data_IF_609346135279
#
_entry.id   IF_609346135279
#
_cell.length_a   1.000
_cell.length_b   1.000
_cell.length_c   1.000
_cell.angle_alpha   90.00
_cell.angle_beta   90.00
_cell.angle_gamma   90.00
#
_symmetry.space_group_name_H-M   'P 1'
#
loop_
_entity.id
_entity.type
_entity.pdbx_description
1 polymer ?
#
# COMPACT_ATOMS: atom_id res chain seq x y z
N UNK A 1 -55.64 16.13 -2.60
CA UNK A 1 -55.74 14.98 -2.70
C UNK A 1 -54.24 14.34 -2.50
N UNK A 2 -54.04 13.74 -1.11
CA UNK A 2 -52.92 13.77 -0.75
C UNK A 2 -51.75 12.20 -1.50
N UNK A 3 -50.63 12.63 -1.81
CA UNK A 3 -49.28 11.84 -1.52
C UNK A 3 -49.30 10.43 -1.37
N UNK A 4 -48.57 9.75 -2.34
CA UNK A 4 -48.38 8.39 -1.73
C UNK A 4 -46.77 8.75 -2.55
N UNK A 5 -45.66 8.95 -2.53
CA UNK A 5 -44.33 8.86 -2.85
C UNK A 5 -43.65 7.89 -1.94
N UNK A 6 -44.32 6.42 -1.91
CA UNK A 6 -43.47 5.50 -0.76
C UNK A 6 -41.85 5.68 -1.38
N UNK A 7 -41.05 6.62 -0.40
CA UNK A 7 -39.64 6.10 0.07
C UNK A 7 -39.54 4.88 0.21
N UNK A 8 -39.10 3.77 -0.64
CA UNK A 8 -38.53 2.79 0.16
C UNK A 8 -37.07 3.15 0.65
N UNK A 9 -36.96 2.71 2.50
CA UNK A 9 -36.26 2.91 2.74
C UNK A 9 -35.41 1.29 2.15
N UNK A 10 -34.00 1.22 1.61
CA UNK A 10 -33.09 0.48 1.04
C UNK A 10 -32.49 -0.07 2.46
N UNK A 11 -33.28 -0.97 3.45
CA UNK A 11 -32.59 -1.53 4.41
C UNK A 11 -31.45 -2.27 4.09
N UNK A 12 -30.47 -1.97 4.31
CA UNK A 12 -28.94 -2.62 4.52
C UNK A 12 -29.04 -4.74 4.10
N UNK A 13 -28.31 -4.99 3.17
CA UNK A 13 -28.49 -6.32 3.28
C UNK A 13 -27.40 -6.83 4.29
N UNK A 14 -28.03 -7.42 5.30
CA UNK A 14 -28.10 -7.83 6.60
C UNK A 14 -26.39 -8.70 6.28
N UNK A 15 -25.96 -9.22 5.10
CA UNK A 15 -24.78 -10.01 5.01
C UNK A 15 -23.77 -9.09 4.27
N UNK A 16 -24.00 -7.73 3.94
CA UNK A 16 -22.99 -6.86 3.73
C UNK A 16 -22.71 -6.17 4.68
N UNK A 17 -23.76 -5.91 6.10
CA UNK A 17 -23.64 -5.73 7.13
C UNK A 17 -22.08 -5.87 7.80
N UNK A 18 -22.31 -7.33 8.02
CA UNK A 18 -21.69 -8.68 8.37
C UNK A 18 -20.28 -8.23 7.91
N UNK A 19 -20.35 -8.37 6.42
CA UNK A 19 -19.00 -8.38 5.70
C UNK A 19 -18.06 -7.16 6.61
N UNK A 20 -18.47 -5.74 6.17
CA UNK A 20 -18.21 -4.44 6.67
C UNK A 20 -17.74 -4.54 7.99
N UNK A 21 -18.67 -5.25 9.22
CA UNK A 21 -17.85 -5.48 10.49
C UNK A 21 -16.92 -6.30 10.17
N UNK A 22 -16.91 -7.22 9.88
CA UNK A 22 -15.45 -8.39 9.92
C UNK A 22 -14.43 -7.54 9.73
N UNK A 23 -14.67 -6.57 8.46
CA UNK A 23 -13.52 -5.99 7.56
C UNK A 23 -13.11 -5.27 8.56
N UNK A 24 -13.56 -4.54 9.19
CA UNK A 24 -13.07 -3.21 10.23
C UNK A 24 -12.46 -3.84 11.06
N UNK A 25 -13.17 -4.74 12.24
CA UNK A 25 -12.20 -5.91 13.09
C UNK A 25 -11.31 -5.76 12.60
N UNK A 26 -10.79 -6.63 11.67
CA UNK A 26 -9.41 -7.13 10.39
C UNK A 26 -8.55 -5.75 10.57
N UNK A 27 -9.03 -4.76 9.97
CA UNK A 27 -8.10 -3.52 9.67
C UNK A 27 -7.62 -3.07 11.10
N UNK A 28 -8.49 -3.16 12.48
CA UNK A 28 -8.22 -2.60 13.76
C UNK A 28 -7.14 -3.51 14.00
N UNK A 29 -7.71 -5.24 14.13
CA UNK A 29 -6.59 -5.93 14.60
C UNK A 29 -5.33 -6.02 13.83
N UNK A 30 -5.34 -5.85 12.80
CA UNK A 30 -4.19 -6.15 11.90
C UNK A 30 -3.25 -4.58 11.98
N UNK A 31 -3.86 -3.86 12.33
CA UNK A 31 -3.01 -2.44 12.00
C UNK A 31 -1.44 -2.68 12.68
N UNK A 32 -1.54 -2.93 14.07
CA UNK A 32 -0.23 -2.68 14.47
C UNK A 32 0.78 -3.76 13.84
N UNK A 33 0.21 -4.59 13.31
CA UNK A 33 0.94 -5.93 12.81
C UNK A 33 1.55 -5.40 11.45
N UNK A 34 0.44 -4.56 10.87
CA UNK A 34 0.97 -4.15 9.16
C UNK A 34 2.11 -3.14 9.34
N UNK A 35 1.46 -1.93 10.41
CA UNK A 35 2.85 -0.82 10.85
C UNK A 35 4.08 -1.44 11.13
N UNK A 36 3.76 -2.75 11.44
CA UNK A 36 5.63 -3.75 12.32
C UNK A 36 5.50 -4.30 11.12
N UNK A 37 5.25 -4.43 10.17
CA UNK A 37 6.02 -5.34 8.79
C UNK A 37 6.05 -3.91 7.99
N UNK A 38 5.06 -3.40 7.96
CA UNK A 38 5.72 -1.95 6.70
C UNK A 38 7.01 -1.77 7.82
N UNK A 39 7.36 -1.40 8.81
CA UNK A 39 8.66 -0.48 9.57
C UNK A 39 9.65 -2.03 9.94
N UNK A 40 9.55 -3.00 9.45
CA UNK A 40 10.06 -4.04 9.98
C UNK A 40 10.07 -4.60 10.80
N UNK A 41 9.56 -4.38 12.17
CA UNK A 41 9.35 -4.87 13.54
C UNK A 41 9.02 -5.93 13.48
N UNK A 42 8.32 -6.62 12.78
CA UNK A 42 7.91 -8.01 12.87
C UNK A 42 8.60 -9.10 12.43
N UNK A 43 8.70 -9.93 13.16
CA UNK A 43 9.26 -11.35 12.60
C UNK A 43 8.81 -12.61 12.02
N UNK A 44 8.05 -12.14 11.25
CA UNK A 44 7.54 -13.23 10.51
C UNK A 44 7.79 -14.88 10.71
N UNK A 45 8.32 -15.76 11.53
CA UNK A 45 8.68 -16.67 11.61
C UNK A 45 7.84 -18.20 10.87
N UNK A 46 7.66 -17.84 9.63
CA UNK A 46 7.07 -19.25 8.66
C UNK A 46 8.36 -20.44 8.93
N UNK A 47 8.06 -21.33 9.92
CA UNK A 47 9.03 -22.60 9.80
C UNK A 47 9.05 -22.77 8.28
N UNK A 48 9.74 -23.06 7.65
CA UNK A 48 10.57 -24.16 6.53
C UNK A 48 11.61 -24.44 6.80
N UNK A 49 11.85 -25.35 6.87
CA UNK A 49 12.73 -26.35 7.34
C UNK A 49 13.32 -26.85 6.00
N UNK A 50 14.20 -25.93 5.52
CA UNK A 50 15.00 -26.50 4.23
C UNK A 50 16.73 -25.93 3.49
N UNK A 51 17.70 -26.44 3.47
CA UNK A 51 18.83 -26.23 3.34
C UNK A 51 18.83 -25.18 2.01
N UNK A 52 19.43 -23.88 2.38
CA UNK A 52 19.53 -22.76 0.93
C UNK A 52 18.96 -21.41 0.74
N UNK A 53 18.72 -20.82 1.82
CA UNK A 53 17.98 -19.47 1.65
C UNK A 53 19.50 -18.60 1.05
N UNK A 54 19.71 -18.34 -0.03
CA UNK A 54 20.23 -16.96 -0.03
C UNK A 54 19.43 -15.85 0.37
N UNK A 55 20.72 -15.00 1.33
CA UNK A 55 20.54 -13.90 2.41
C UNK A 55 20.44 -12.94 1.36
N UNK A 56 19.12 -12.60 0.71
CA UNK A 56 18.93 -11.05 0.10
C UNK A 56 19.02 -10.42 1.83
N UNK A 57 20.05 -9.84 2.05
CA UNK A 57 20.04 -8.47 3.12
C UNK A 57 18.97 -7.62 3.16
N UNK A 58 18.36 -7.98 4.64
CA UNK A 58 16.62 -7.41 5.10
C UNK A 58 17.02 -6.15 4.30
N UNK A 59 16.34 -6.37 4.01
CA UNK A 59 15.47 -4.29 3.50
C UNK A 59 15.13 -3.61 4.68
N UNK A 60 15.04 -2.00 4.91
CA UNK A 60 15.40 -1.44 5.75
C UNK A 60 13.34 -0.87 6.11
N UNK A 61 12.46 -1.78 4.89
CA UNK A 61 11.08 -0.96 4.86
C UNK A 61 10.43 -1.83 3.98
N UNK A 62 8.77 -2.66 4.44
CA UNK A 62 8.11 -3.27 3.62
C UNK A 62 7.08 -2.11 2.93
N UNK A 63 7.64 -2.10 1.44
CA UNK A 63 6.90 -0.80 0.96
C UNK A 63 5.25 -0.87 0.05
N UNK A 64 5.52 -2.49 0.52
CA UNK A 64 3.30 -2.96 -0.05
C UNK A 64 2.78 -3.00 1.36
N UNK A 65 3.36 -2.88 2.24
CA UNK A 65 2.79 -2.79 3.64
C UNK A 65 2.52 -1.62 3.87
N UNK A 66 4.18 -0.62 3.82
CA UNK A 66 3.38 0.62 4.28
C UNK A 66 2.12 1.46 3.04
N UNK A 67 2.36 1.53 1.78
CA UNK A 67 1.82 1.96 1.40
C UNK A 67 0.14 1.56 1.20
N UNK A 68 0.03 0.36 1.84
CA UNK A 68 -1.67 -0.17 2.02
C UNK A 68 -2.02 0.39 3.74
N UNK A 69 -1.01 1.16 4.49
CA UNK A 69 -0.90 1.56 6.02
C UNK A 69 -1.95 2.94 5.42
N UNK A 70 -0.92 3.54 4.53
CA UNK A 70 -1.39 4.87 3.83
C UNK A 70 -2.87 4.81 3.28
N UNK A 71 -2.48 3.78 2.41
CA UNK A 71 -4.19 3.71 1.76
C UNK A 71 -5.72 3.36 3.20
N UNK A 72 -5.54 2.70 4.02
CA UNK A 72 -6.00 2.23 4.68
C UNK A 72 -6.20 3.89 5.75
N UNK A 73 -5.47 4.63 6.36
CA UNK A 73 -5.16 5.40 6.71
C UNK A 73 -6.01 6.58 6.17
N UNK A 74 -6.17 6.51 4.81
CA UNK A 74 -6.71 8.15 3.87
C UNK A 74 -8.15 7.22 3.50
N UNK A 75 -8.51 5.96 3.43
CA UNK A 75 -10.27 5.23 3.22
C UNK A 75 -10.86 5.35 4.73
N UNK A 76 -10.34 5.10 6.04
CA UNK A 76 -10.56 5.37 6.90
C UNK A 76 -10.81 6.85 7.42
N UNK A 77 -10.30 7.86 7.22
CA UNK A 77 -9.89 8.96 7.73
C UNK A 77 -11.12 9.68 6.60
N UNK A 78 -11.69 8.88 5.39
CA UNK A 78 -12.25 9.42 4.40
C UNK A 78 -13.60 9.04 5.25
N UNK A 79 -14.04 8.44 5.03
CA UNK A 79 -15.05 7.15 5.81
C UNK A 79 -15.57 8.31 6.88
N UNK A 80 -14.69 7.94 8.15
CA UNK A 80 -14.59 9.21 9.36
C UNK A 80 -15.33 10.51 9.05
N UNK A 81 -14.82 11.32 8.17
CA UNK A 81 -15.19 12.65 7.73
C UNK A 81 -16.51 12.37 7.31
N UNK A 82 -17.01 11.50 6.20
CA UNK A 82 -18.11 11.53 5.85
C UNK A 82 -19.92 11.03 6.43
N UNK A 83 -19.44 10.46 7.75
CA UNK A 83 -19.63 10.25 8.88
C UNK A 83 -20.05 11.60 10.45
N UNK A 84 -19.19 12.26 10.18
CA UNK A 84 -19.69 13.90 11.07
C UNK A 84 -18.57 13.27 12.05
N UNK A 85 -17.45 12.01 11.96
CA UNK A 85 -16.75 11.87 13.41
C UNK A 85 -15.60 12.74 13.75
N UNK A 86 -15.09 12.99 14.98
CA UNK A 86 -13.97 13.93 15.25
C UNK A 86 -12.64 13.22 14.85
N UNK A 87 -12.14 14.02 13.34
CA UNK A 87 -10.87 13.32 13.14
C UNK A 87 -9.65 14.48 13.47
N UNK A 88 -9.30 15.13 14.31
CA UNK A 88 -8.32 15.99 14.87
C UNK A 88 -7.33 14.87 15.09
N UNK A 89 -7.23 14.25 15.33
CA UNK A 89 -6.03 13.27 16.01
C UNK A 89 -6.31 11.81 14.82
N UNK A 90 -5.24 11.87 13.86
CA UNK A 90 -5.67 10.99 12.69
C UNK A 90 -4.98 9.64 13.08
N UNK A 91 -5.67 8.95 14.11
CA UNK A 91 -5.58 7.57 14.82
C UNK A 91 -6.09 7.06 13.91
N UNK A 92 -5.92 5.91 13.34
CA UNK A 92 -6.64 4.82 12.21
C UNK A 92 -7.41 4.05 13.08
N UNK A 93 -6.74 3.12 13.82
CA UNK A 93 -7.34 2.08 15.36
C UNK A 93 -8.81 3.00 16.04
N UNK A 94 -8.62 4.24 16.29
CA UNK A 94 -9.20 4.55 16.74
C UNK A 94 -10.76 5.38 16.36
N UNK A 95 -10.40 5.87 15.28
CA UNK A 95 -11.50 5.85 13.74
C UNK A 95 -12.04 4.53 13.37
N UNK A 96 -11.41 3.19 13.01
CA UNK A 96 -12.14 2.41 12.75
C UNK A 96 -12.98 1.76 14.01
N UNK A 97 -12.64 1.56 15.17
CA UNK A 97 -13.48 0.96 16.26
C UNK A 97 -15.03 2.15 15.88
N UNK A 98 -14.74 3.77 15.96
CA UNK A 98 -15.70 4.54 15.98
C UNK A 98 -16.39 4.07 14.77
N UNK A 99 -15.98 3.65 13.46
CA UNK A 99 -16.65 3.58 12.46
C UNK A 99 -17.44 2.11 12.51
N UNK A 100 -17.01 1.37 13.34
CA UNK A 100 -17.75 -0.15 13.52
C UNK A 100 -18.98 0.18 14.40
N UNK A 101 -18.66 0.81 15.60
CA UNK A 101 -19.95 1.17 16.36
C UNK A 101 -21.46 1.36 15.91
N UNK A 102 -22.43 0.38 16.06
CA UNK A 102 -24.00 0.14 15.47
C UNK A 102 -24.29 1.13 14.95
N UNK A 103 -24.42 2.34 15.49
CA UNK A 103 -25.15 3.69 15.07
C UNK A 103 -24.30 4.38 13.75
N UNK A 104 -23.31 3.70 13.44
CA UNK A 104 -22.25 4.99 12.82
C UNK A 104 -22.31 3.80 10.99
N UNK A 105 -22.39 2.86 11.64
CA UNK A 105 -22.84 1.84 10.72
C UNK A 105 -23.90 1.68 10.25
N UNK A 106 -25.32 1.69 10.84
CA UNK A 106 -26.45 2.16 10.16
C UNK A 106 -26.56 3.47 9.58
N UNK A 107 -25.71 4.34 10.00
CA UNK A 107 -25.77 6.08 9.10
C UNK A 107 -25.10 5.64 7.84
N UNK A 108 -23.82 5.14 7.74
CA UNK A 108 -23.08 4.61 6.85
C UNK A 108 -24.25 4.10 5.81
N UNK A 109 -25.06 3.20 5.71
CA UNK A 109 -25.68 2.44 4.89
C UNK A 109 -26.80 3.06 4.62
N UNK A 110 -27.19 4.26 4.98
CA UNK A 110 -28.43 5.31 4.65
C UNK A 110 -27.45 6.19 3.44
N UNK A 111 -26.57 6.00 3.22
CA UNK A 111 -25.64 6.82 2.28
C UNK A 111 -25.78 6.07 1.16
N UNK A 112 -25.82 6.82 -0.58
CA UNK A 112 -25.80 6.06 -1.73
C UNK A 112 -24.93 5.54 -1.87
N UNK A 113 -23.33 5.55 -1.44
CA UNK A 113 -21.78 5.29 -2.05
C UNK A 113 -21.49 3.95 -1.16
N UNK A 114 -22.98 3.66 0.09
CA UNK A 114 -22.49 2.46 0.94
C UNK A 114 -21.80 1.27 0.53
N UNK A 115 -22.10 1.05 -0.80
CA UNK A 115 -21.89 -0.44 -1.15
C UNK A 115 -20.12 -0.14 -1.70
N UNK A 116 -20.03 0.91 -2.36
CA UNK A 116 -18.75 1.23 -2.49
C UNK A 116 -17.63 1.56 -1.11
N UNK A 117 -18.32 2.09 -0.28
CA UNK A 117 -17.49 1.92 0.87
C UNK A 117 -17.11 0.26 1.34
N UNK A 118 -17.71 -0.48 1.12
CA UNK A 118 -18.13 -1.54 2.02
C UNK A 118 -16.94 -2.46 0.75
N UNK A 119 -17.18 -2.41 -0.30
CA UNK A 119 -16.06 -3.02 -1.39
C UNK A 119 -14.57 -2.86 -0.85
N UNK A 120 -14.66 -1.15 -1.00
CA UNK A 120 -13.17 -0.59 -0.10
C UNK A 120 -12.40 -0.97 1.05
N UNK A 121 -13.51 -1.44 2.11
CA UNK A 121 -12.52 -1.69 3.48
C UNK A 121 -12.53 -3.14 3.17
N UNK A 122 -13.32 -4.21 2.85
CA UNK A 122 -13.60 -5.61 2.41
C UNK A 122 -12.62 -5.52 1.75
N UNK A 123 -11.71 -4.87 0.11
CA UNK A 123 -10.65 -5.01 -0.15
C UNK A 123 -9.44 -4.40 0.23
N UNK A 124 -9.24 -3.82 1.33
CA UNK A 124 -8.02 -3.11 2.41
C UNK A 124 -8.32 -4.11 3.29
N UNK A 125 -8.97 -4.99 3.91
CA UNK A 125 -8.88 -6.20 5.22
C UNK A 125 -8.38 -7.12 4.22
N UNK A 126 -8.82 -7.27 2.92
CA UNK A 126 -8.06 -9.44 1.77
C UNK A 126 -6.43 -8.24 1.78
N UNK A 127 -6.47 -7.42 1.33
CA UNK A 127 -5.29 -6.89 0.99
C UNK A 127 -4.28 -6.73 2.47
N UNK A 128 -4.18 -6.90 3.66
CA UNK A 128 -4.27 -6.69 4.89
C UNK A 128 -3.52 -8.43 5.14
N UNK A 129 -5.25 -9.07 5.11
CA UNK A 129 -4.66 -10.06 5.76
C UNK A 129 -3.36 -10.87 4.72
N UNK A 130 -3.07 -10.64 2.96
CA UNK A 130 -2.06 -11.16 2.47
C UNK A 130 -0.36 -10.37 3.31
N UNK A 131 -0.67 -9.45 3.58
CA UNK A 131 0.74 -9.54 4.23
C UNK A 131 1.11 -9.87 5.55
N UNK A 132 -0.36 -10.35 6.48
CA UNK A 132 -0.07 -10.82 7.81
C UNK A 132 0.49 -12.11 8.14
N UNK A 133 -0.18 -12.97 6.85
CA UNK A 133 -0.26 -14.13 6.31
C UNK A 133 0.15 -14.59 4.70
N UNK A 134 1.38 -14.30 4.22
CA UNK A 134 2.08 -14.47 3.21
C UNK A 134 2.08 -15.72 2.66
N UNK A 135 1.38 -15.85 1.27
CA UNK A 135 1.79 -17.41 0.98
C UNK A 135 3.39 -16.87 0.75
N UNK A 136 3.90 -18.30 0.67
CA UNK A 136 5.24 -18.89 1.03
C UNK A 136 5.73 -18.42 -0.61
N UNK A 137 5.60 -18.66 -1.84
CA UNK A 137 6.05 -18.31 -2.96
C UNK A 137 5.79 -17.28 -3.87
N UNK A 138 5.37 -16.37 -3.48
CA UNK A 138 4.24 -15.47 -3.75
C UNK A 138 4.84 -13.39 -3.38
N UNK A 139 5.31 -12.64 -4.34
CA UNK A 139 6.02 -11.92 -4.01
C UNK A 139 5.30 -10.91 -4.25
N UNK A 140 4.94 -9.43 -3.42
CA UNK A 140 4.01 -8.63 -4.23
C UNK A 140 4.92 -7.48 -5.08
N UNK A 141 4.19 -7.43 -6.06
CA UNK A 141 5.54 -6.40 -7.34
C UNK A 141 4.69 -5.16 -7.42
N UNK A 142 3.47 -5.10 -7.24
CA UNK A 142 2.58 -3.39 -7.55
C UNK A 142 1.69 -3.54 -7.66
N UNK A 143 0.60 -2.64 -8.52
CA UNK A 143 -0.60 -2.79 -8.58
C UNK A 143 -1.18 -2.92 -10.11
N UNK A 144 -1.99 -3.63 -10.64
CA UNK A 144 -2.32 -3.52 -12.10
C UNK A 144 -2.75 -2.34 -12.63
N UNK A 145 -2.10 -2.04 -13.92
CA UNK A 145 -2.33 -0.45 -14.67
C UNK A 145 -4.15 -0.69 -15.24
N UNK A 146 -4.08 -1.88 -15.26
CA UNK A 146 -5.73 -1.59 -15.83
C UNK A 146 -6.64 -1.96 -14.41
N UNK A 147 -6.82 -2.09 -13.65
CA UNK A 147 -7.93 -2.55 -12.28
C UNK A 147 -7.34 -2.21 -10.94
N UNK A 148 -6.04 -2.14 -10.68
CA UNK A 148 -5.00 -0.89 -9.60
C UNK A 148 -5.68 -2.88 -8.56
N UNK A 149 -5.46 -3.81 -8.59
CA UNK A 149 -5.56 -4.70 -7.90
C UNK A 149 -3.91 -5.32 -7.97
N UNK A 150 -3.57 -5.50 -6.22
CA UNK A 150 -2.33 -6.16 -5.93
C UNK A 150 -1.88 -7.20 -7.14
N UNK A 151 -0.63 -7.24 -7.71
CA UNK A 151 -0.02 -8.29 -8.09
C UNK A 151 0.98 -8.82 -7.47
N UNK A 152 1.00 -10.20 -7.14
CA UNK A 152 1.27 -11.26 -6.48
C UNK A 152 1.78 -11.97 -7.37
N UNK A 153 3.57 -11.99 -7.31
CA UNK A 153 4.40 -12.49 -8.70
C UNK A 153 5.26 -13.99 -7.88
N UNK A 154 5.06 -15.16 -8.53
CA UNK A 154 6.03 -15.78 -8.28
C UNK A 154 7.52 -16.00 -9.09
N UNK A 155 8.24 -16.72 -8.25
CA UNK A 155 10.01 -15.84 -9.29
C UNK A 155 9.97 -16.53 -10.69
N UNK A 156 8.68 -17.04 -11.04
CA UNK A 156 8.79 -17.60 -12.59
C UNK A 156 8.15 -16.25 -13.43
N UNK A 157 7.42 -15.69 -12.98
CA UNK A 157 6.93 -14.47 -13.21
C UNK A 157 7.92 -13.61 -13.29
N UNK A 158 8.60 -12.94 -12.22
CA UNK A 158 10.18 -11.99 -12.11
C UNK A 158 10.91 -12.57 -13.07
N UNK A 159 10.84 -13.38 -13.72
CA UNK A 159 12.15 -14.17 -14.15
C UNK A 159 12.02 -13.76 -15.41
N UNK A 160 10.60 -14.44 -16.18
CA UNK A 160 9.92 -14.58 -17.71
C UNK A 160 9.78 -13.05 -17.48
N UNK A 161 9.46 -11.59 -16.64
CA UNK A 161 9.00 -10.77 -16.95
C UNK A 161 7.75 -10.00 -17.06
N UNK A 162 7.11 -11.03 -16.90
CA UNK A 162 5.50 -10.55 -17.67
C UNK A 162 4.57 -11.80 -16.39
N UNK A 163 3.42 -10.78 -16.38
CA UNK A 163 2.73 -11.22 -14.91
C UNK A 163 1.07 -10.88 -15.96
N UNK A 164 0.18 -11.93 -15.21
CA UNK A 164 -1.25 -11.74 -15.71
C UNK A 164 -2.09 -11.59 -14.57
N UNK A 165 -3.28 -10.28 -14.51
CA UNK A 165 -3.85 -9.67 -13.43
C UNK A 165 -4.24 -11.27 -12.99
N UNK A 166 -4.92 -11.59 -11.89
CA UNK A 166 -5.95 -12.57 -11.47
C UNK A 166 -7.49 -11.74 -11.56
N UNK A 167 -7.07 -10.64 -11.37
CA UNK A 167 -8.62 -9.71 -11.30
C UNK A 167 -9.45 -9.64 -12.44
N UNK A 168 -8.30 -9.29 -13.51
CA UNK A 168 -9.05 -8.67 -14.81
C UNK A 168 -8.65 -8.94 -16.11
N UNK A 169 -7.65 -10.32 -16.07
CA UNK A 169 -7.10 -10.81 -16.60
C UNK A 169 -6.13 -10.46 -18.14
N UNK A 170 -6.06 -8.96 -17.32
CA UNK A 170 -4.03 -8.29 -18.11
C UNK A 170 -3.13 -8.51 -18.30
N UNK A 171 -2.60 -8.58 -19.38
CA UNK A 171 -1.31 -9.71 -19.04
C UNK A 171 -0.40 -8.10 -19.00
N UNK A 172 1.14 -8.03 -18.65
CA UNK A 172 1.59 -6.72 -18.12
C UNK A 172 3.53 -6.93 -17.96
N UNK A 173 3.71 -6.19 -18.42
CA UNK A 173 5.51 -6.24 -18.19
C UNK A 173 5.37 -6.39 -16.41
N UNK A 174 6.54 -6.86 -15.78
CA UNK A 174 6.63 -6.68 -14.37
C UNK A 174 7.66 -5.61 -14.18
N UNK A 175 8.35 -4.77 -15.29
CA UNK A 175 9.09 -3.88 -15.27
C UNK A 175 7.64 -2.44 -15.26
N UNK A 176 7.14 -2.37 -16.05
CA UNK A 176 6.05 -1.56 -16.31
C UNK A 176 5.07 -1.39 -14.90
N UNK A 177 4.81 -2.27 -13.92
CA UNK A 177 4.05 -2.30 -12.86
C UNK A 177 5.18 -2.07 -11.86
N UNK A 178 6.47 -2.35 -11.79
CA UNK A 178 7.20 -2.09 -11.44
C UNK A 178 7.89 -0.38 -11.36
N UNK A 179 7.88 0.21 -12.50
CA UNK A 179 8.02 1.84 -12.99
C UNK A 179 6.67 2.68 -12.23
N UNK A 180 5.37 1.96 -12.64
CA UNK A 180 4.17 2.73 -11.91
C UNK A 180 3.63 2.94 -10.84
N UNK A 181 4.46 1.73 -10.15
CA UNK A 181 4.62 1.33 -8.52
C UNK A 181 5.72 2.85 -7.87
N UNK A 182 6.99 3.20 -8.83
CA UNK A 182 7.76 4.34 -8.12
C UNK A 182 7.19 5.74 -8.22
N UNK A 183 6.42 5.53 -9.74
CA UNK A 183 5.44 6.61 -9.89
C UNK A 183 4.58 7.50 -8.75
N UNK A 184 3.70 6.26 -8.59
CA UNK A 184 2.83 6.60 -7.21
C UNK A 184 3.98 6.77 -5.94
N UNK A 185 4.84 6.33 -5.75
CA UNK A 185 5.74 6.19 -4.71
C UNK A 185 5.95 7.83 -4.59
N UNK A 186 6.68 8.26 -5.60
CA UNK A 186 6.68 9.65 -5.85
C UNK A 186 5.79 11.08 -5.80
N UNK A 187 4.50 10.32 -6.08
CA UNK A 187 3.63 11.38 -5.98
C UNK A 187 3.09 11.41 -4.78
N UNK A 188 3.61 10.37 -3.33
CA UNK A 188 3.56 10.42 -1.91
C UNK A 188 4.20 11.11 -1.27
N UNK A 189 5.36 11.97 -2.14
CA UNK A 189 6.47 12.55 -1.30
C UNK A 189 7.58 11.74 -0.42
N UNK A 190 7.65 10.51 -1.06
CA UNK A 190 8.50 9.51 0.02
C UNK A 190 9.42 10.11 0.17
N UNK A 191 10.17 9.66 1.25
CA UNK A 191 11.82 10.26 1.95
C UNK A 191 12.60 9.10 2.35
N UNK A 192 14.17 8.54 2.15
CA UNK A 192 14.57 7.85 3.33
C UNK A 192 16.25 8.09 2.79
N UNK A 193 16.81 7.10 3.14
CA UNK A 193 17.90 7.10 3.33
C UNK A 193 19.01 6.67 1.97
N UNK A 194 19.86 7.05 1.37
CA UNK A 194 20.35 6.38 0.22
C UNK A 194 20.75 5.30 0.39
N UNK A 195 20.60 4.36 1.19
CA UNK A 195 20.42 2.74 1.30
C UNK A 195 19.33 2.51 1.38
N UNK A 196 18.18 2.66 1.57
CA UNK A 196 16.83 2.69 1.59
C UNK A 196 16.61 2.93 0.10
N UNK A 197 16.12 3.85 -0.46
CA UNK A 197 16.36 4.36 -1.46
C UNK A 197 16.40 3.87 -2.58
N UNK A 198 18.60 3.35 -2.97
CA UNK A 198 18.56 2.47 -3.94
C UNK A 198 18.21 1.17 -3.81
N UNK A 199 18.05 0.42 -2.39
CA UNK A 199 17.73 -0.77 -2.29
C UNK A 199 15.90 -0.60 -3.14
N UNK A 200 15.18 0.50 -2.58
CA UNK A 200 13.77 0.29 -3.13
C UNK A 200 13.64 0.81 -4.27
N UNK A 201 14.76 1.40 -5.02
CA UNK A 201 14.58 1.48 -6.70
C UNK A 201 14.67 0.04 -7.08
N UNK A 202 15.55 -0.69 -6.91
CA UNK A 202 16.41 -1.69 -7.40
C UNK A 202 15.00 -3.22 -7.22
N UNK A 203 14.07 -2.70 -6.28
CA UNK A 203 13.28 -3.54 -6.32
C UNK A 203 11.78 -3.10 -7.36
N UNK A 204 12.14 -2.11 -7.60
CA UNK A 204 11.26 -1.36 -8.61
C UNK A 204 11.78 -1.55 -10.03
N UNK A 205 12.85 -2.40 -10.23
CA UNK A 205 13.37 -2.89 -11.52
C UNK A 205 14.39 -1.34 -12.08
N UNK A 206 14.67 -0.38 -10.87
CA UNK A 206 15.53 0.34 -11.40
C UNK A 206 17.15 0.29 -10.59
N UNK A 207 17.88 0.14 -11.25
CA UNK A 207 19.17 -0.16 -10.64
C UNK A 207 19.82 1.00 -10.46
N UNK A 208 19.69 1.75 -9.01
CA UNK A 208 20.43 2.47 -8.33
C UNK A 208 21.46 1.98 -6.81
N UNK A 209 22.61 2.33 -7.32
CA UNK A 209 23.45 1.68 -6.33
C UNK A 209 23.61 3.08 -4.83
N UNK A 210 23.56 2.86 -3.59
CA UNK A 210 23.57 4.13 -2.56
C UNK A 210 24.70 4.95 -2.96
N UNK A 211 25.76 3.70 -3.12
CA UNK A 211 27.00 5.01 -3.67
C UNK A 211 27.17 5.69 -4.34
N UNK A 212 26.38 5.61 -6.00
CA UNK A 212 25.74 6.59 -7.04
C UNK A 212 25.55 7.19 -6.00
N UNK A 213 23.86 7.65 -5.16
CA UNK A 213 23.27 8.37 -4.67
C UNK A 213 24.66 9.41 -3.88
N UNK A 214 25.27 8.87 -2.78
CA UNK A 214 26.10 9.41 -2.03
C UNK A 214 27.48 10.25 -3.42
N UNK A 215 27.35 9.49 -3.90
CA UNK A 215 28.50 10.84 -4.99
C UNK A 215 27.90 11.82 -5.95
N UNK A 216 26.36 11.21 -5.82
CA UNK A 216 25.06 12.77 -6.56
C UNK A 216 25.42 13.68 -5.42
N UNK A 217 25.14 13.17 -4.27
CA UNK A 217 25.06 14.18 -3.09
C UNK A 217 26.49 14.95 -3.05
N UNK A 218 27.70 14.35 -3.29
CA UNK A 218 28.64 15.15 -3.17
C UNK A 218 28.94 15.58 -4.76
N UNK A 219 28.46 15.63 -5.54
CA UNK A 219 28.11 16.70 -6.86
C UNK A 219 27.55 17.57 -6.42
N UNK A 220 26.43 17.81 -5.32
CA UNK A 220 25.46 18.35 -5.86
C UNK A 220 24.30 18.14 -6.45
N UNK A 221 23.98 17.32 -7.18
CA UNK A 221 23.28 16.73 -7.97
C UNK A 221 22.15 16.60 -7.36
N UNK A 222 22.09 15.89 -6.00
CA UNK A 222 20.58 15.86 -5.49
C UNK A 222 21.24 16.24 -3.84
N UNK A 223 20.08 16.88 -2.99
CA UNK A 223 20.42 17.81 -1.92
C UNK A 223 19.23 16.61 -0.87
N UNK A 224 20.01 16.53 0.41
CA UNK A 224 19.18 15.92 1.58
C UNK A 224 18.32 16.88 2.06
N UNK A 225 17.46 16.52 2.44
CA UNK A 225 16.29 17.14 2.91
C UNK A 225 16.32 17.00 4.67
N UNK A 226 16.91 16.35 5.15
CA UNK A 226 17.50 15.78 6.71
C UNK A 226 18.24 15.18 6.96
N UNK A 227 18.47 14.56 8.64
CA UNK A 227 18.90 13.74 8.85
C UNK A 227 18.35 12.64 9.88
N UNK A 228 18.21 11.69 9.86
CA UNK A 228 17.61 10.65 10.80
C UNK A 228 18.88 9.42 10.73
N UNK A 229 19.19 9.70 12.40
CA UNK A 229 20.52 8.88 13.43
C UNK A 229 21.63 8.72 12.58
N UNK A 230 21.54 10.71 12.17
CA UNK A 230 22.83 10.77 11.29
C UNK A 230 23.17 10.52 9.92
N UNK A 231 22.31 9.80 9.43
CA UNK A 231 22.34 10.11 8.00
C UNK A 231 21.68 10.62 7.07
N UNK A 232 22.36 10.98 6.11
CA UNK A 232 21.30 12.02 5.35
C UNK A 232 19.72 11.46 4.72
N UNK A 233 18.74 12.02 4.20
CA UNK A 233 17.61 11.83 4.42
C UNK A 233 17.01 12.53 2.62
N UNK A 234 16.89 11.62 1.84
CA UNK A 234 16.88 12.76 0.43
C UNK A 234 14.99 12.30 0.19
N UNK A 235 14.65 12.92 -1.11
CA UNK A 235 13.67 12.54 -1.60
C UNK A 235 13.59 11.53 -2.86
N UNK A 236 12.58 10.55 -2.59
CA UNK A 236 12.67 9.33 -3.46
C UNK A 236 12.38 10.39 -5.49
N UNK A 237 11.82 10.65 -5.31
CA UNK A 237 11.59 12.11 -6.66
C UNK A 237 13.14 12.71 -7.10
N UNK A 238 13.46 13.27 -6.27
CA UNK A 238 15.37 13.59 -6.11
C UNK A 238 16.03 12.39 -6.82
N UNK A 239 15.82 11.64 -5.96
CA UNK A 239 17.10 10.36 -6.94
C UNK A 239 16.50 9.62 -7.86
N UNK A 240 15.23 9.46 -8.14
CA UNK A 240 14.80 9.27 -9.38
C UNK A 240 14.87 9.71 -10.44
N UNK A 241 14.90 10.83 -10.42
CA UNK A 241 15.21 12.64 -11.56
C UNK A 241 16.71 12.12 -12.02
N UNK A 242 17.31 12.31 -10.49
CA UNK A 242 18.92 12.01 -10.80
C UNK A 242 19.29 10.57 -11.82
N UNK A 243 18.55 9.03 -11.24
CA UNK A 243 18.99 8.24 -12.17
C UNK A 243 18.14 8.04 -13.67
N UNK A 244 17.31 9.12 -14.62
CA UNK A 244 16.73 9.32 -14.90
C UNK A 244 17.49 10.52 -16.13
N UNK A 245 18.34 11.03 -15.75
CA UNK A 245 19.15 12.48 -16.63
C UNK A 245 19.79 11.97 -17.66
N UNK A 246 19.85 10.83 -17.87
CA UNK A 246 20.83 10.30 -19.19
C UNK A 246 19.89 9.90 -20.26
N UNK A 247 18.59 9.68 -19.68
CA UNK A 247 17.48 8.88 -20.29
C UNK A 247 16.69 9.86 -21.83
N UNK A 248 16.78 11.11 -21.39
CA UNK A 248 16.28 12.46 -22.01
C UNK A 248 17.00 12.72 -23.05
N UNK A 249 18.58 12.59 -23.22
CA UNK A 249 19.37 13.12 -24.13
C UNK A 249 19.40 12.15 -25.44
N UNK A 250 18.45 11.46 -25.53
CA UNK A 250 18.73 9.85 -26.45
C UNK A 250 17.53 9.94 -27.65
N UNK A 251 16.48 11.30 -28.16
CA UNK A 251 15.28 11.66 -28.78
C UNK A 251 16.21 12.62 -29.78
#
# INVERSE_FOLDING_TARGET
MSENTSSQTTQPNPQHQRKLEQALAAIHDGDEALLAIARKQCRITTRTSGHGVRTVAPLPINLGAWQLAQDIDELILSIARALGLPTRERDTVALTWAIGQPCNIEHLFERDDAAAIVALVEQAARRMARFLEPEPDRTMIGRCLGCDADLWAEQSDIDGGWIVCEACGREQRVRDVAEARVLRLVACDATGTAAELAALLGRCGVTVRRKTISEWKRRGIVRPIGLEGGKPVYRLWDIWRASNRNAVDET
#
